data_IF_699019549333
#
_entry.id   IF_699019549333
#
_cell.length_a   1.000
_cell.length_b   1.000
_cell.length_c   1.000
_cell.angle_alpha   90.00
_cell.angle_beta   90.00
_cell.angle_gamma   90.00
#
_symmetry.space_group_name_H-M   'P 1'
#
loop_
_entity.id
_entity.type
_entity.pdbx_description
1 polymer ?
#
# COMPACT_ATOMS: atom_id res chain seq x y z
N UNK A 1 -7.50 5.21 17.49
CA UNK A 1 -6.53 6.05 16.52
C UNK A 1 -7.02 5.37 14.83
N UNK A 2 -7.16 6.06 14.38
CA UNK A 2 -7.82 5.92 12.56
C UNK A 2 -6.56 5.71 11.92
N UNK A 3 -6.06 4.76 11.04
CA UNK A 3 -5.06 4.83 10.11
C UNK A 3 -5.43 4.40 8.83
N UNK A 4 -5.64 5.70 7.90
CA UNK A 4 -5.59 5.57 6.42
C UNK A 4 -4.61 4.91 5.56
N UNK A 5 -4.89 3.80 5.24
CA UNK A 5 -4.18 2.88 4.09
C UNK A 5 -4.37 3.26 2.66
N UNK A 6 -3.56 3.87 2.21
CA UNK A 6 -3.80 4.14 0.73
C UNK A 6 -2.86 3.80 -0.39
N UNK A 7 -3.16 2.85 -1.30
CA UNK A 7 -1.94 2.86 -2.47
C UNK A 7 -2.11 4.13 -2.92
N UNK A 8 -1.00 3.71 -3.93
CA UNK A 8 -0.43 5.15 -4.56
C UNK A 8 -1.17 4.94 -5.65
N UNK A 9 -1.36 6.32 -6.46
CA UNK A 9 -2.16 6.35 -7.86
C UNK A 9 -1.66 5.68 -9.00
N UNK A 10 -2.10 5.73 -10.42
CA UNK A 10 -1.81 4.79 -11.33
C UNK A 10 -0.27 5.49 -12.00
N UNK A 11 0.32 4.62 -12.29
CA UNK A 11 1.75 4.92 -12.95
C UNK A 11 1.36 3.89 -14.54
N UNK A 12 2.15 4.02 -15.97
CA UNK A 12 2.58 4.14 -16.72
C UNK A 12 2.61 2.44 -17.22
N UNK A 13 3.62 1.84 -15.97
CA UNK A 13 3.78 0.43 -15.71
C UNK A 13 2.04 -0.33 -15.43
N UNK A 14 1.80 0.30 -14.15
CA UNK A 14 0.46 -0.33 -13.93
C UNK A 14 -0.40 -0.60 -15.09
N UNK A 15 -0.23 0.40 -16.40
CA UNK A 15 -1.27 0.42 -17.61
C UNK A 15 -0.90 -0.25 -17.80
N UNK A 16 0.08 -0.51 -18.16
CA UNK A 16 1.22 -1.54 -19.16
C UNK A 16 1.19 -3.00 -18.54
N UNK A 17 0.93 -3.38 -17.58
CA UNK A 17 0.67 -4.62 -16.75
C UNK A 17 2.19 -4.98 -16.62
N UNK A 18 3.21 -3.84 -16.20
CA UNK A 18 4.64 -4.20 -16.04
C UNK A 18 4.51 -4.18 -14.27
N UNK A 19 5.22 -5.54 -14.32
CA UNK A 19 5.88 -5.31 -12.79
C UNK A 19 6.86 -3.74 -12.06
N UNK A 20 6.21 -3.25 -11.20
CA UNK A 20 7.10 -1.97 -11.00
C UNK A 20 7.88 -2.44 -9.56
N UNK A 21 7.59 -3.12 -8.55
CA UNK A 21 8.77 -3.67 -7.42
C UNK A 21 9.10 -2.54 -6.53
N UNK A 22 10.57 -2.04 -6.89
CA UNK A 22 11.14 -0.66 -6.22
C UNK A 22 11.54 0.43 -7.35
N UNK A 23 11.78 -0.34 -8.72
CA UNK A 23 11.89 0.59 -9.69
C UNK A 23 10.82 2.21 -9.73
N UNK A 24 11.49 3.12 -9.58
CA UNK A 24 10.83 4.41 -9.16
C UNK A 24 10.39 5.12 -10.63
N UNK A 25 8.94 4.66 -10.67
CA UNK A 25 8.26 5.43 -12.05
C UNK A 25 7.03 6.62 -11.11
N UNK A 26 7.00 7.62 -11.74
CA UNK A 26 5.90 8.69 -11.27
C UNK A 26 4.97 8.12 -11.75
N UNK A 27 3.73 9.04 -11.17
CA UNK A 27 2.18 8.71 -11.76
C UNK A 27 1.77 9.00 -13.25
N UNK A 28 0.79 8.37 -13.61
CA UNK A 28 0.74 8.92 -15.23
C UNK A 28 -0.68 9.87 -14.79
N UNK A 29 -1.07 10.67 -16.00
CA UNK A 29 -2.06 11.68 -16.13
C UNK A 29 -3.41 10.61 -15.39
N UNK A 30 -4.01 9.86 -15.46
CA UNK A 30 -5.19 9.00 -14.52
C UNK A 30 -4.77 8.72 -12.91
N UNK A 31 -3.43 8.53 -13.27
CA UNK A 31 -2.84 8.42 -11.09
C UNK A 31 -2.97 9.80 -10.50
N UNK A 32 -2.45 10.80 -11.71
CA UNK A 32 -3.07 12.38 -10.86
C UNK A 32 -4.25 12.58 -10.66
N UNK A 33 -5.12 12.08 -11.10
CA UNK A 33 -6.62 11.85 -10.95
C UNK A 33 -7.34 11.49 -9.70
N UNK A 34 -6.57 10.20 -10.11
CA UNK A 34 -7.12 9.19 -8.81
C UNK A 34 -6.62 10.19 -7.65
N UNK A 35 -5.63 10.65 -7.80
CA UNK A 35 -5.10 10.76 -6.44
C UNK A 35 -5.76 12.24 -5.72
N UNK A 36 -6.16 12.87 -6.81
CA UNK A 36 -7.09 14.40 -6.91
C UNK A 36 -8.48 13.60 -5.85
N UNK A 37 -8.86 12.72 -6.91
CA UNK A 37 -10.22 11.99 -6.24
C UNK A 37 -10.14 11.33 -4.87
N UNK A 38 -9.14 11.00 -4.50
CA UNK A 38 -8.92 10.64 -3.19
C UNK A 38 -8.86 11.68 -2.13
N UNK A 39 -7.94 12.54 -2.56
CA UNK A 39 -7.85 14.02 -1.60
C UNK A 39 -9.46 14.53 -1.39
N UNK A 40 -10.36 14.30 -2.39
CA UNK A 40 -11.72 15.05 -2.08
C UNK A 40 -12.65 13.89 -1.25
N UNK A 41 -12.31 12.61 -1.39
CA UNK A 41 -12.93 11.31 -0.77
C UNK A 41 -12.44 11.63 0.48
N UNK A 42 -11.12 12.25 0.93
CA UNK A 42 -10.73 12.33 2.56
C UNK A 42 -10.59 13.64 3.01
N UNK A 43 -11.10 14.35 1.95
CA UNK A 43 -10.42 16.28 2.85
C UNK A 43 -11.42 16.70 4.04
N UNK A 44 -12.15 15.77 4.35
CA UNK A 44 -13.05 16.15 5.75
C UNK A 44 -12.36 15.46 6.73
N UNK A 45 -11.40 14.48 6.35
CA UNK A 45 -10.39 13.79 7.47
C UNK A 45 -9.44 14.43 8.04
N UNK A 46 -9.32 14.75 9.58
CA UNK A 46 -8.38 15.54 9.58
C UNK A 46 -7.02 14.81 10.05
N UNK A 47 -6.59 14.02 8.93
CA UNK A 47 -4.81 13.90 9.71
C UNK A 47 -4.26 14.89 10.13
N UNK A 48 -3.28 14.65 11.16
CA UNK A 48 -2.54 14.63 12.06
C UNK A 48 -1.07 14.95 11.55
N UNK A 49 -0.72 13.71 11.14
CA UNK A 49 0.16 13.45 10.70
C UNK A 49 0.31 12.04 9.62
N UNK A 50 1.18 11.93 8.35
CA UNK A 50 1.09 11.34 7.00
C UNK A 50 2.56 10.43 7.18
N UNK A 51 2.92 9.27 6.80
CA UNK A 51 3.70 8.34 6.22
C UNK A 51 3.49 8.12 4.71
N UNK A 52 4.44 8.36 3.77
CA UNK A 52 4.92 7.61 2.84
C UNK A 52 5.84 6.90 2.47
N UNK A 53 5.83 5.74 1.84
CA UNK A 53 7.16 5.00 0.69
C UNK A 53 7.87 6.30 0.09
N UNK A 54 9.03 5.92 0.11
CA UNK A 54 10.09 6.89 -0.33
C UNK A 54 9.78 6.84 -1.81
N UNK A 55 9.73 6.00 -2.80
CA UNK A 55 8.95 5.96 -4.22
C UNK A 55 8.01 7.13 -4.42
N UNK A 56 8.55 7.85 -5.62
CA UNK A 56 8.12 9.02 -6.21
C UNK A 56 6.19 8.78 -5.91
N UNK A 57 5.55 7.95 -6.77
CA UNK A 57 4.24 7.25 -6.76
C UNK A 57 3.35 7.64 -5.54
N UNK A 58 4.21 7.38 -4.46
CA UNK A 58 3.46 7.19 -3.57
C UNK A 58 3.41 8.34 -2.65
N UNK A 59 4.90 8.76 -2.65
CA UNK A 59 4.86 10.41 -2.26
C UNK A 59 4.37 11.57 -2.73
N UNK A 60 4.19 11.35 -4.47
CA UNK A 60 3.20 12.18 -4.90
C UNK A 60 2.31 11.87 -4.81
N UNK A 61 1.38 10.81 -4.53
CA UNK A 61 -0.14 10.76 -4.00
C UNK A 61 -0.49 11.15 -2.78
N UNK A 62 0.79 11.21 -1.60
CA UNK A 62 0.42 11.42 -0.41
C UNK A 62 0.25 13.27 -0.32
N UNK A 63 1.56 13.91 -1.05
CA UNK A 63 1.64 14.91 -1.21
C UNK A 63 -0.13 15.62 -1.98
N UNK A 64 -0.38 15.27 -2.36
CA UNK A 64 -1.83 15.43 -3.54
C UNK A 64 -2.97 15.19 -2.17
N UNK A 65 -2.71 14.35 -1.82
CA UNK A 65 -4.11 13.95 -0.38
C UNK A 65 -3.82 15.23 0.64
N UNK A 66 -2.35 14.97 1.15
CA UNK A 66 -2.46 16.22 2.15
C UNK A 66 -3.20 17.39 1.65
N UNK A 67 -2.59 17.75 0.61
CA UNK A 67 -3.31 19.18 0.08
C UNK A 67 -2.68 20.02 0.63
N UNK A 68 -3.11 21.52 1.19
CA UNK A 68 -2.67 22.66 1.72
C UNK A 68 -2.40 22.34 3.36
N UNK A 69 -2.96 21.07 4.19
CA UNK A 69 -3.24 20.95 5.41
C UNK A 69 -1.18 21.11 5.56
N UNK A 70 -1.16 21.85 6.97
CA UNK A 70 0.04 21.71 7.72
C UNK A 70 0.13 20.52 8.63
N UNK A 71 0.35 19.38 7.64
CA UNK A 71 0.89 18.25 8.61
C UNK A 71 2.32 17.82 8.50
N UNK A 72 3.24 17.51 8.83
CA UNK A 72 4.26 16.77 8.80
C UNK A 72 4.16 15.27 7.57
N UNK A 73 4.83 15.56 6.54
CA UNK A 73 4.68 14.10 5.97
C UNK A 73 6.25 13.64 5.66
N UNK A 74 6.17 12.53 6.53
CA UNK A 74 7.71 11.74 6.78
C UNK A 74 7.85 10.27 5.58
N UNK A 75 8.94 10.15 4.73
CA UNK A 75 9.05 9.04 4.30
C UNK A 75 9.41 7.82 4.98
N UNK A 76 9.80 6.67 4.47
CA UNK A 76 9.80 5.51 5.60
C UNK A 76 9.93 4.33 4.66
N UNK A 77 11.33 3.81 4.71
CA UNK A 77 12.04 2.88 3.69
C UNK A 77 11.11 1.47 3.73
N UNK A 78 10.48 1.43 4.93
CA UNK A 78 9.86 -0.37 5.29
C UNK A 78 8.46 0.05 5.12
N UNK A 79 8.14 1.21 3.80
CA UNK A 79 6.67 1.09 3.12
C UNK A 79 7.17 1.20 1.73
N UNK A 80 8.21 0.68 1.10
CA UNK A 80 8.34 0.49 -0.60
C UNK A 80 7.78 -0.87 -0.68
N UNK A 81 7.47 -0.55 -1.57
CA UNK A 81 6.84 -2.03 -2.79
C UNK A 81 7.55 -3.22 -2.71
N UNK A 82 6.69 -4.34 -2.36
CA UNK A 82 7.52 -6.16 -2.55
C UNK A 82 8.91 -5.71 -3.81
N UNK A 83 10.41 -6.16 -3.48
CA UNK A 83 11.15 -5.86 -4.14
C UNK A 83 11.51 -7.37 -5.27
N UNK A 84 10.73 -7.07 -6.47
CA UNK A 84 10.75 -8.48 -7.62
C UNK A 84 12.22 -8.36 -8.43
N UNK A 85 13.35 -7.72 -7.94
CA UNK A 85 14.22 -7.90 -7.93
C UNK A 85 14.63 -7.70 -10.02
N UNK A 86 15.21 -8.93 -10.98
CA UNK A 86 15.27 -9.35 -12.06
C UNK A 86 14.14 -9.22 -12.90
N UNK A 87 12.91 -8.68 -12.49
CA UNK A 87 11.77 -9.28 -12.94
C UNK A 87 10.89 -7.70 -13.33
N UNK A 88 11.54 -6.71 -12.26
CA UNK A 88 10.98 -5.47 -12.40
C UNK A 88 10.94 -4.68 -13.80
N UNK A 89 9.79 -4.44 -14.53
CA UNK A 89 9.66 -4.32 -15.96
C UNK A 89 9.42 -5.53 -16.87
N UNK A 90 8.93 -6.23 -16.44
CA UNK A 90 8.31 -7.67 -16.89
C UNK A 90 6.88 -7.80 -16.91
N UNK A 91 6.26 -7.68 -18.24
CA UNK A 91 5.14 -8.11 -18.38
C UNK A 91 4.57 -9.48 -17.39
N UNK A 92 3.30 -8.93 -16.40
CA UNK A 92 2.96 -9.42 -15.82
C UNK A 92 1.93 -10.84 -16.46
N UNK A 93 1.93 -10.76 -17.59
CA UNK A 93 0.86 -11.21 -18.73
C UNK A 93 2.01 -12.41 -19.22
N UNK A 94 2.98 -11.90 -19.12
CA UNK A 94 4.17 -12.89 -19.97
C UNK A 94 4.86 -13.76 -18.98
N UNK A 95 4.64 -13.54 -17.59
CA UNK A 95 5.62 -14.46 -16.51
C UNK A 95 5.40 -15.55 -16.11
N UNK A 96 6.18 -16.55 -16.97
CA UNK A 96 6.01 -17.99 -16.39
C UNK A 96 7.18 -18.44 -15.73
N UNK A 97 6.85 -19.63 -15.42
CA UNK A 97 7.94 -20.61 -14.09
C UNK A 97 8.11 -20.18 -12.50
N UNK A 98 9.65 -19.66 -12.51
CA UNK A 98 9.96 -19.15 -11.53
C UNK A 98 9.36 -17.73 -11.24
N UNK A 99 9.15 -17.25 -12.16
CA UNK A 99 8.95 -16.03 -12.41
C UNK A 99 7.38 -15.31 -11.79
N UNK A 100 6.53 -16.07 -11.85
CA UNK A 100 4.92 -16.54 -11.68
C UNK A 100 4.70 -17.03 -9.82
N UNK A 101 6.07 -17.67 -9.81
CA UNK A 101 5.88 -18.07 -8.17
C UNK A 101 5.29 -16.66 -6.94
N UNK A 102 5.80 -15.38 -7.09
CA UNK A 102 5.00 -14.36 -5.96
C UNK A 102 3.75 -14.58 -5.85
N UNK A 103 2.79 -14.90 -7.26
CA UNK A 103 1.71 -14.47 -7.25
C UNK A 103 1.01 -15.49 -7.59
N UNK A 104 1.41 -16.78 -8.00
CA UNK A 104 0.87 -18.58 -7.98
C UNK A 104 1.01 -18.99 -6.98
N UNK A 105 1.81 -18.96 -6.02
CA UNK A 105 2.09 -19.82 -4.79
C UNK A 105 2.98 -18.80 -3.64
N UNK A 106 2.61 -17.67 -3.34
CA UNK A 106 3.38 -17.17 -2.14
C UNK A 106 4.29 -17.65 -1.32
N UNK A 107 3.61 -18.45 -0.82
CA UNK A 107 3.94 -19.31 0.89
C UNK A 107 5.19 -20.35 0.49
N UNK A 108 5.64 -20.69 -0.68
CA UNK A 108 6.47 -21.45 -1.17
C UNK A 108 7.75 -20.32 -2.22
N UNK A 109 7.22 -19.42 -2.49
CA UNK A 109 8.15 -17.99 -3.45
C UNK A 109 9.67 -18.09 -2.76
N UNK A 110 10.73 -18.84 -3.48
CA UNK A 110 12.36 -18.47 -3.11
C UNK A 110 12.37 -17.12 -4.11
N UNK A 111 13.10 -16.05 -3.52
CA UNK A 111 13.09 -14.88 -4.50
C UNK A 111 13.86 -15.06 -5.00
N UNK A 112 14.64 -14.61 -6.10
CA UNK A 112 15.81 -14.96 -6.85
C UNK A 112 16.65 -13.81 -6.19
N UNK A 113 18.23 -13.67 -6.43
CA UNK A 113 19.48 -13.06 -6.27
C UNK A 113 18.91 -11.45 -6.55
N UNK A 114 18.30 -10.23 -5.30
CA UNK A 114 18.19 -9.41 -5.69
C UNK A 114 16.52 -8.76 -5.41
N UNK A 115 15.53 -9.90 -5.41
CA UNK A 115 14.32 -9.51 -4.51
C UNK A 115 14.19 -10.41 -3.31
N UNK A 116 12.56 -10.10 -3.08
CA UNK A 116 12.57 -9.97 -1.45
C UNK A 116 11.63 -10.77 -1.55
N UNK A 117 11.73 -11.68 -0.20
CA UNK A 117 10.72 -13.10 -0.02
C UNK A 117 9.42 -11.86 0.30
N UNK A 118 8.46 -12.76 0.81
CA UNK A 118 6.97 -12.51 1.58
C UNK A 118 7.43 -12.18 2.81
N UNK A 119 8.33 -13.17 3.79
CA UNK A 119 8.95 -12.75 4.95
C UNK A 119 9.91 -11.58 5.31
N UNK A 120 10.37 -11.42 4.24
CA UNK A 120 11.14 -10.41 4.30
C UNK A 120 10.00 -9.08 4.35
N UNK A 121 9.26 -8.71 3.52
CA UNK A 121 8.17 -7.92 3.26
C UNK A 121 7.81 -7.76 4.66
N UNK A 122 7.03 -8.97 5.07
CA UNK A 122 5.71 -9.19 6.41
C UNK A 122 6.89 -8.77 7.17
N UNK A 123 8.16 -8.79 7.93
CA UNK A 123 8.77 -8.45 8.52
C UNK A 123 9.04 -6.94 9.07
N UNK A 124 9.72 -6.02 7.56
CA UNK A 124 9.86 -5.00 7.36
C UNK A 124 8.43 -4.28 7.74
N UNK A 125 7.38 -4.39 6.96
CA UNK A 125 5.98 -3.83 7.22
C UNK A 125 5.55 -3.76 8.73
N UNK A 126 5.74 -5.17 9.24
CA UNK A 126 5.74 -5.58 10.83
C UNK A 126 6.42 -4.14 11.64
N UNK A 127 7.50 -4.06 11.61
CA UNK A 127 8.69 -3.34 12.01
C UNK A 127 7.79 -1.47 12.34
N UNK A 128 7.26 -1.82 10.75
CA UNK A 128 6.88 0.07 10.42
C UNK A 128 5.78 0.12 11.32
N UNK A 129 4.60 -1.08 11.38
CA UNK A 129 3.31 -1.11 12.08
C UNK A 129 4.18 -0.87 13.93
N UNK A 130 5.24 -1.77 14.47
CA UNK A 130 5.28 -2.04 15.94
C UNK A 130 5.97 -0.78 16.03
N UNK A 131 6.89 -0.30 15.61
CA UNK A 131 7.77 0.82 16.18
C UNK A 131 7.57 2.39 15.82
N UNK A 132 6.37 2.34 14.56
CA UNK A 132 5.80 3.97 14.08
C UNK A 132 4.67 4.10 14.57
N UNK A 133 4.04 3.39 14.23
CA UNK A 133 2.10 3.25 14.51
C UNK A 133 1.64 2.94 15.42
N UNK A 134 2.13 1.82 15.87
CA UNK A 134 1.47 1.35 17.66
C UNK A 134 1.86 2.19 18.50
N UNK A 135 3.31 2.86 18.54
CA UNK A 135 3.61 4.14 19.55
C UNK A 135 2.79 5.30 19.62
N UNK A 136 1.94 5.70 18.29
CA UNK A 136 1.51 6.81 18.08
C UNK A 136 0.09 6.94 18.63
N UNK A 137 -0.58 5.42 19.44
CA UNK A 137 -1.78 5.48 19.57
C UNK A 137 -2.10 6.15 21.17
N UNK A 138 -2.98 7.12 21.33
CA UNK A 138 -3.18 8.07 22.60
C UNK A 138 -2.57 9.43 21.92
N UNK A 139 -1.58 9.55 21.10
CA UNK A 139 -1.18 10.97 20.74
C UNK A 139 -1.72 11.23 19.29
N UNK A 140 -1.58 10.77 18.30
CA UNK A 140 -2.58 10.85 17.55
C UNK A 140 -4.13 10.13 17.15
N UNK A 141 -5.20 10.94 16.65
CA UNK A 141 -6.10 10.62 16.54
C UNK A 141 -6.42 9.81 14.71
N UNK A 142 -6.05 10.69 14.21
CA UNK A 142 -5.86 10.26 12.81
C UNK A 142 -4.84 10.55 11.47
N UNK A 143 -4.42 9.24 11.33
CA UNK A 143 -3.25 9.00 10.54
C UNK A 143 -2.85 8.25 9.25
N UNK A 144 -2.50 9.14 8.42
CA UNK A 144 -2.45 8.87 6.67
C UNK A 144 -1.49 7.62 6.39
N UNK A 145 -1.46 6.74 5.63
CA UNK A 145 0.15 5.72 5.27
C UNK A 145 0.00 5.64 3.87
N UNK A 146 1.02 6.27 3.12
CA UNK A 146 0.75 5.97 1.43
C UNK A 146 2.25 4.97 1.19
N UNK A 147 0.93 3.66 0.56
CA UNK A 147 2.03 3.27 -0.06
C UNK A 147 1.81 2.10 -1.20
N UNK A 148 2.38 1.00 -1.12
CA UNK A 148 1.99 0.00 -2.30
C UNK A 148 1.14 -1.22 -2.38
N UNK A 149 1.02 -1.84 -3.10
CA UNK A 149 0.02 -2.98 -3.36
C UNK A 149 0.06 -4.17 -2.01
N UNK A 150 1.49 -4.79 -2.48
CA UNK A 150 2.23 -5.81 -1.98
C UNK A 150 2.50 -5.11 -0.08
N UNK A 151 3.00 -4.09 0.09
CA UNK A 151 3.03 -3.60 1.09
C UNK A 151 2.30 -3.18 2.32
N UNK A 152 0.63 -2.97 1.02
CA UNK A 152 -0.47 -2.54 2.09
C UNK A 152 -0.91 -3.94 2.82
N UNK A 153 -0.99 -5.32 1.38
CA UNK A 153 -1.76 -6.42 1.82
C UNK A 153 -0.91 -7.04 3.18
N UNK A 154 0.44 -6.60 3.02
CA UNK A 154 1.39 -7.34 4.21
C UNK A 154 1.14 -7.04 5.74
N UNK A 155 0.28 -5.82 5.55
CA UNK A 155 -0.31 -5.01 6.70
C UNK A 155 -1.32 -5.89 6.99
N UNK A 156 -1.93 -5.54 5.97
CA UNK A 156 -3.77 -6.15 6.16
C UNK A 156 -3.85 -7.42 6.08
N UNK A 157 -3.66 -8.06 6.05
CA UNK A 157 -3.18 -9.90 5.29
C UNK A 157 -3.49 -10.15 7.41
N UNK A 158 -2.19 -9.62 8.05
CA UNK A 158 -2.48 -10.23 9.73
C UNK A 158 -3.94 -9.76 10.35
N UNK A 159 -4.09 -8.48 9.93
CA UNK A 159 -5.60 -8.18 10.41
C UNK A 159 -6.54 -9.05 10.28
N UNK A 160 -6.50 -9.20 8.65
CA UNK A 160 -7.80 -9.98 8.85
C UNK A 160 -7.87 -11.64 8.62
N UNK A 161 -6.38 -11.90 9.54
CA UNK A 161 -6.51 -13.74 9.26
C UNK A 161 -5.83 -14.28 7.96
N UNK A 162 -5.49 -13.50 7.35
CA UNK A 162 -5.45 -13.99 5.77
C UNK A 162 -4.02 -14.86 5.50
N UNK A 163 -3.76 -16.25 5.20
CA UNK A 163 -2.36 -16.68 5.16
C UNK A 163 -1.58 -16.35 4.05
N UNK A 164 -0.38 -16.93 3.77
CA UNK A 164 0.64 -15.98 2.93
C UNK A 164 0.38 -16.60 1.76
N UNK A 165 -0.31 -17.59 1.65
CA UNK A 165 -0.62 -18.27 0.33
C UNK A 165 -1.75 -17.57 -0.24
N UNK A 166 -2.65 -17.06 0.53
CA UNK A 166 -3.61 -15.85 -0.16
C UNK A 166 -3.47 -14.89 0.29
N UNK A 167 -2.05 -14.41 -0.09
CA UNK A 167 -1.45 -13.00 -0.16
C UNK A 167 -2.21 -12.30 -0.98
N UNK A 168 -2.25 -12.27 -2.24
CA UNK A 168 -3.07 -11.32 -2.95
C UNK A 168 -4.60 -10.88 -2.88
N UNK A 169 -5.31 -11.81 -1.95
CA UNK A 169 -6.82 -12.38 -1.97
C UNK A 169 -7.23 -10.75 -1.47
N UNK A 170 -6.43 -9.77 -0.97
CA UNK A 170 -7.21 -8.49 -0.53
C UNK A 170 -6.95 -7.76 -1.98
N UNK A 171 -8.17 -7.47 -2.33
CA UNK A 171 -8.24 -6.67 -3.73
C UNK A 171 -8.26 -5.17 -3.04
N UNK A 172 -6.94 -4.54 -3.94
CA UNK A 172 -6.19 -3.17 -3.70
C UNK A 172 -5.99 -2.27 -4.63
N UNK A 173 -6.66 -1.37 -5.48
CA UNK A 173 -7.04 -0.46 -6.87
C UNK A 173 -5.98 0.58 -6.59
N UNK A 174 -5.80 1.18 -7.10
CA UNK A 174 -5.10 2.50 -6.96
C UNK A 174 -5.93 3.51 -6.04
N UNK A 175 -5.43 3.77 -5.74
CA UNK A 175 -6.16 5.04 -4.35
C UNK A 175 -7.11 4.18 -3.45
N UNK A 176 -7.06 3.24 -3.74
CA UNK A 176 -7.99 2.26 -2.70
C UNK A 176 -7.68 2.62 -1.21
N UNK A 177 -8.73 2.94 -0.36
CA UNK A 177 -8.01 3.30 1.39
C UNK A 177 -8.67 2.00 1.82
N UNK A 178 -7.79 1.78 2.34
CA UNK A 178 -8.11 0.83 3.88
C UNK A 178 -8.39 1.77 5.42
N UNK A 179 -9.19 1.50 5.66
CA UNK A 179 -9.36 2.67 6.94
C UNK A 179 -8.91 1.19 8.56
N UNK A 180 -8.19 1.46 9.10
CA UNK A 180 -7.93 0.41 10.41
C UNK A 180 -8.06 1.30 11.76
N UNK A 181 -8.72 0.87 12.74
CA UNK A 181 -8.67 1.19 13.98
C UNK A 181 -7.27 0.57 14.95
N UNK A 182 -6.45 1.79 15.48
CA UNK A 182 -6.06 0.93 16.27
C UNK A 182 -6.11 1.30 17.71
N UNK A 183 -7.11 0.36 18.20
CA UNK A 183 -7.14 0.21 19.96
C UNK A 183 -6.28 -0.94 20.28
N UNK A 184 -5.74 -0.73 22.15
CA UNK A 184 -4.93 -1.31 23.02
C UNK A 184 -3.93 -2.26 21.89
N UNK A 185 -3.23 -1.14 21.45
CA UNK A 185 -2.11 -2.36 20.87
C UNK A 185 -2.17 -2.78 19.49
N UNK A 186 -3.55 -2.78 19.00
CA UNK A 186 -4.14 -4.13 18.38
C UNK A 186 -4.68 -3.17 17.14
N UNK A 187 -4.78 -3.56 15.59
CA UNK A 187 -5.30 -2.87 14.19
C UNK A 187 -6.35 -4.06 14.26
N UNK A 188 -7.74 -3.56 14.09
CA UNK A 188 -8.98 -3.68 12.93
C UNK A 188 -9.48 -3.46 11.95
N UNK A 189 -9.36 -3.99 11.87
CA UNK A 189 -10.48 -3.34 9.99
C UNK A 189 -11.63 -2.63 10.43
N UNK A 190 -11.85 -1.52 9.88
CA UNK A 190 -13.19 -0.57 10.00
C UNK A 190 -14.04 -0.55 8.55
N UNK A 191 -13.34 -0.38 7.61
CA UNK A 191 -13.28 0.12 6.30
C UNK A 191 -12.80 0.01 4.80
N UNK A 192 -13.36 -0.35 3.75
CA UNK A 192 -12.57 -0.22 2.91
C UNK A 192 -13.19 0.26 1.35
N UNK A 193 -12.68 1.34 0.85
CA UNK A 193 -13.04 2.07 -0.81
C UNK A 193 -12.04 1.27 -1.23
N UNK A 194 -12.79 0.96 -2.40
CA UNK A 194 -12.00 1.22 -4.12
C UNK A 194 -12.45 2.53 -5.21
N UNK A 195 -10.89 2.80 -5.45
CA UNK A 195 -11.15 3.91 -6.37
C UNK A 195 -12.28 3.77 -7.22
N UNK A 196 -12.38 2.63 -7.86
CA UNK A 196 -13.83 2.62 -9.15
C UNK A 196 -15.03 2.59 -8.61
N UNK A 197 -15.29 2.34 -7.03
CA UNK A 197 -16.85 2.39 -6.60
C UNK A 197 -16.96 4.07 -6.02
N UNK A 198 -17.62 5.48 -6.82
CA UNK A 198 -17.78 5.88 -5.41
C UNK A 198 -18.94 5.77 -4.95
N UNK A 199 -19.84 4.72 -4.51
CA UNK A 199 -20.79 4.44 -4.32
C UNK A 199 -21.17 2.84 -3.05
N UNK A 200 -19.78 2.34 -3.77
CA UNK A 200 -20.18 0.73 -3.24
C UNK A 200 -18.95 0.62 -1.95
N UNK A 201 -19.28 0.27 -0.80
CA UNK A 201 -18.53 -0.53 0.11
C UNK A 201 -18.15 -1.81 -0.86
N UNK A 202 -16.82 -1.46 -1.53
CA UNK A 202 -16.87 -2.71 -2.39
C UNK A 202 -16.18 -3.89 -1.06
N UNK A 203 -16.45 -5.19 -1.72
CA UNK A 203 -16.30 -6.82 -0.87
C UNK A 203 -14.84 -6.54 -0.75
N UNK A 204 -14.02 -6.57 0.17
CA UNK A 204 -12.61 -6.57 0.11
C UNK A 204 -11.92 -7.56 -0.04
N UNK A 205 -12.58 -8.95 -0.28
CA UNK A 205 -12.74 -10.58 -0.34
C UNK A 205 -13.37 -10.82 -1.13
#
# INVERSE_FOLDING_TARGET
MKIYLVRHGETDWNQAGLLQGQTDIALNAQGLEQAHDAAERLKKVPFEIAFCSPLIRAKRTAEIIIGDRKITLTTDERLRELNFGPWEGVDIRTIKDAASQPFTNPGSYIPPAGAESFAQLYKRSGEFVDQVLLPFEGTYETVLVVAHGGVNRSILNPVLNIPVDDFWRVHMGNCATAILDCTDGKLSMLEYTDSKSANAKSKLL
#
